data_IF_912627121218
#
_entry.id   IF_912627121218
#
_cell.length_a   1.000
_cell.length_b   1.000
_cell.length_c   1.000
_cell.angle_alpha   90.00
_cell.angle_beta   90.00
_cell.angle_gamma   90.00
#
_symmetry.space_group_name_H-M   'P 1'
#
loop_
_entity.id
_entity.type
_entity.pdbx_description
1 polymer ?
#
# COMPACT_ATOMS: atom_id res chain seq x y z
N UNK A 1 -38.61 -6.40 9.60
CA UNK A 1 -38.85 -5.52 8.30
C UNK A 1 -38.70 -4.11 8.49
N UNK A 2 -37.55 -3.16 7.60
CA UNK A 2 -37.07 -2.27 7.14
C UNK A 2 -37.72 -1.50 6.92
N UNK A 3 -38.52 -0.34 7.59
CA UNK A 3 -39.41 0.65 7.55
C UNK A 3 -38.67 1.79 6.85
N UNK A 4 -38.74 1.59 5.03
CA UNK A 4 -38.11 2.36 4.44
C UNK A 4 -38.52 3.76 3.92
N UNK A 5 -37.97 4.97 4.62
CA UNK A 5 -38.55 6.42 4.43
C UNK A 5 -38.21 7.13 2.91
N UNK A 6 -39.83 7.47 2.46
CA UNK A 6 -39.67 8.23 1.28
C UNK A 6 -38.96 9.05 0.86
N UNK A 7 -38.09 9.16 0.01
CA UNK A 7 -37.25 10.37 -0.76
C UNK A 7 -37.73 11.27 -0.86
N UNK A 8 -38.08 12.27 -0.19
CA UNK A 8 -38.79 13.84 -0.56
C UNK A 8 -38.28 14.32 -1.73
N UNK A 9 -38.52 14.29 -2.67
CA UNK A 9 -38.63 15.48 -3.90
C UNK A 9 -38.01 14.19 -5.28
N UNK A 10 -37.68 13.24 -5.12
CA UNK A 10 -37.39 12.11 -6.13
C UNK A 10 -38.32 10.81 -6.13
N UNK A 11 -38.61 10.79 -7.69
CA UNK A 11 -39.94 10.23 -7.99
C UNK A 11 -38.92 8.76 -8.46
N UNK A 12 -39.33 7.62 -8.99
CA UNK A 12 -39.03 6.44 -9.42
C UNK A 12 -38.84 6.67 -11.09
N UNK A 13 -37.81 6.49 -12.10
CA UNK A 13 -37.61 7.05 -13.55
C UNK A 13 -38.48 5.67 -14.08
N UNK A 14 -39.12 4.63 -13.83
CA UNK A 14 -40.06 3.74 -14.45
C UNK A 14 -41.57 3.86 -13.83
N UNK A 15 -41.59 4.63 -12.74
CA UNK A 15 -43.34 5.20 -12.36
C UNK A 15 -43.02 6.66 -11.51
N UNK A 16 -43.02 7.59 -12.51
CA UNK A 16 -43.30 8.77 -12.54
C UNK A 16 -44.25 9.50 -10.85
N UNK A 17 -45.47 8.28 -11.29
CA UNK A 17 -46.50 8.44 -9.98
C UNK A 17 -45.81 7.96 -8.81
N UNK A 18 -44.65 7.35 -8.63
CA UNK A 18 -44.88 6.96 -7.27
C UNK A 18 -43.63 7.27 -6.98
N UNK A 19 -43.17 7.70 -5.24
CA UNK A 19 -41.84 8.08 -4.83
C UNK A 19 -41.02 7.20 -4.97
N UNK A 20 -40.03 7.42 -4.92
CA UNK A 20 -38.77 6.91 -4.42
C UNK A 20 -38.69 6.13 -3.04
N UNK A 21 -38.06 5.71 -2.92
CA UNK A 21 -37.91 4.82 -1.08
C UNK A 21 -36.56 4.99 -0.90
N UNK A 22 -35.99 4.49 -1.85
CA UNK A 22 -34.57 4.10 -1.73
C UNK A 22 -33.56 4.68 -2.92
N UNK A 23 -32.34 4.42 -3.48
CA UNK A 23 -31.23 4.83 -4.61
C UNK A 23 -30.45 3.10 -4.43
N UNK A 24 -30.64 2.62 -6.01
CA UNK A 24 -29.48 1.96 -6.13
C UNK A 24 -28.36 1.89 -5.96
N UNK A 25 -27.68 1.26 -5.13
CA UNK A 25 -26.03 1.01 -4.31
C UNK A 25 -25.44 1.42 -6.10
N UNK A 26 -25.30 1.29 -7.19
CA UNK A 26 -24.38 0.90 -8.13
C UNK A 26 -24.21 2.24 -8.69
N UNK A 27 -25.77 2.59 -9.17
CA UNK A 27 -25.88 3.57 -10.46
C UNK A 27 -26.88 4.91 -9.55
N UNK A 28 -27.03 5.08 -8.27
CA UNK A 28 -27.81 5.56 -7.84
C UNK A 28 -29.03 6.40 -8.13
N UNK A 29 -29.98 5.72 -9.40
CA UNK A 29 -30.99 5.74 -9.84
C UNK A 29 -31.93 5.70 -8.56
N UNK A 30 -33.12 6.36 -8.38
CA UNK A 30 -33.74 6.45 -7.20
C UNK A 30 -35.02 5.34 -7.68
N UNK A 31 -36.02 4.78 -6.62
CA UNK A 31 -35.90 3.53 -7.05
C UNK A 31 -37.36 3.26 -5.62
N UNK A 32 -38.51 3.03 -6.35
CA UNK A 32 -39.82 3.10 -5.89
C UNK A 32 -39.87 1.46 -4.91
N UNK A 33 -40.79 1.01 -4.15
CA UNK A 33 -40.89 -0.29 -3.81
C UNK A 33 -40.93 -1.73 -4.76
N UNK A 34 -41.56 -1.27 -5.39
CA UNK A 34 -41.56 -2.40 -6.79
C UNK A 34 -40.33 -2.85 -7.47
N UNK A 35 -39.48 -1.46 -7.50
CA UNK A 35 -38.76 -1.35 -8.90
C UNK A 35 -37.42 -2.11 -7.64
N UNK A 36 -37.39 -2.49 -6.45
CA UNK A 36 -35.98 -2.54 -6.05
C UNK A 36 -35.69 -4.17 -6.00
N UNK A 37 -35.01 -4.93 -5.93
CA UNK A 37 -33.88 -5.70 -6.39
C UNK A 37 -33.49 -5.76 -5.04
N UNK A 38 -33.38 -6.32 -3.89
CA UNK A 38 -32.85 -6.75 -2.67
C UNK A 38 -32.06 -7.98 -2.79
N UNK A 39 -30.36 -7.51 -2.87
CA UNK A 39 -29.23 -8.83 -2.72
C UNK A 39 -28.28 -8.28 -1.60
N UNK A 40 -28.16 -9.50 -0.86
CA UNK A 40 -27.37 -9.55 0.07
C UNK A 40 -27.07 -8.13 0.79
N UNK A 41 -28.37 -7.35 1.41
CA UNK A 41 -29.16 -6.17 2.16
C UNK A 41 -29.07 -4.71 1.85
N UNK A 42 -28.38 -5.16 0.08
CA UNK A 42 -28.83 -4.00 -0.65
C UNK A 42 -29.28 -3.75 -1.49
N UNK A 43 -29.71 -2.22 -2.21
CA UNK A 43 -31.10 -2.60 -3.08
C UNK A 43 -30.03 -2.09 -4.58
N UNK A 44 -30.77 -2.23 -5.51
CA UNK A 44 -30.52 -2.01 -6.35
C UNK A 44 -31.56 -2.63 -7.79
N UNK A 45 -31.78 -1.63 -8.94
CA UNK A 45 -32.25 -1.07 -9.93
C UNK A 45 -32.20 -2.45 -10.69
N UNK A 46 -31.36 -3.45 -11.01
CA UNK A 46 -31.13 -4.34 -11.86
C UNK A 46 -29.86 -5.24 -11.50
N UNK A 47 -30.45 -6.97 -12.16
CA UNK A 47 -29.15 -8.02 -11.70
C UNK A 47 -28.07 -7.60 -12.30
N UNK A 48 -27.73 -6.97 -13.08
CA UNK A 48 -26.72 -6.22 -13.94
C UNK A 48 -26.07 -5.28 -13.14
N UNK A 49 -26.94 -3.99 -12.13
CA UNK A 49 -25.86 -3.25 -11.30
C UNK A 49 -26.28 -3.99 -10.13
N UNK A 50 -26.53 -5.15 -9.54
CA UNK A 50 -26.04 -6.19 -8.23
C UNK A 50 -24.66 -6.99 -8.41
N UNK A 51 -25.02 -7.51 -9.45
CA UNK A 51 -23.29 -8.44 -9.94
C UNK A 51 -22.52 -6.86 -10.41
N UNK A 52 -22.40 -5.85 -11.00
CA UNK A 52 -21.22 -5.26 -11.14
C UNK A 52 -20.62 -4.42 -9.87
N UNK A 53 -21.52 -4.03 -8.95
CA UNK A 53 -21.11 -3.63 -7.19
C UNK A 53 -20.63 -4.58 -6.65
N UNK A 54 -21.02 -6.20 -6.61
CA UNK A 54 -20.14 -7.23 -5.97
C UNK A 54 -18.40 -7.86 -6.76
N UNK A 55 -18.51 -7.46 -8.12
CA UNK A 55 -17.62 -8.11 -8.68
C UNK A 55 -16.48 -6.54 -8.68
N UNK A 56 -16.84 -5.35 -7.81
CA UNK A 56 -15.91 -3.95 -8.51
C UNK A 56 -15.43 -3.88 -6.65
N UNK A 57 -16.70 -4.77 -5.59
CA UNK A 57 -16.25 -3.98 -4.74
C UNK A 57 -15.21 -5.21 -4.39
N UNK A 58 -15.23 -6.61 -4.53
CA UNK A 58 -14.42 -7.82 -4.55
C UNK A 58 -12.82 -7.60 -5.68
N UNK A 59 -13.06 -6.69 -6.43
CA UNK A 59 -11.79 -6.73 -7.35
C UNK A 59 -10.97 -5.30 -6.06
N UNK A 60 -11.73 -4.51 -5.91
CA UNK A 60 -11.06 -3.18 -4.84
C UNK A 60 -10.65 -3.53 -3.96
N UNK A 61 -11.40 -4.62 -2.93
CA UNK A 61 -10.77 -4.88 -2.05
C UNK A 61 -9.81 -6.50 -2.30
N UNK A 62 -9.73 -7.19 -3.42
CA UNK A 62 -8.17 -7.45 -3.60
C UNK A 62 -7.06 -6.40 -4.18
N UNK A 63 -7.34 -5.68 -4.71
CA UNK A 63 -6.41 -4.57 -5.09
C UNK A 63 -5.56 -3.95 -3.45
N UNK A 64 -6.40 -3.54 -2.99
CA UNK A 64 -6.44 -3.31 -1.53
C UNK A 64 -5.50 -4.22 -0.64
N UNK A 65 -5.83 -5.57 -0.79
CA UNK A 65 -4.83 -6.58 -0.09
C UNK A 65 -3.50 -6.85 -0.52
N UNK A 66 -3.77 -6.98 -1.73
CA UNK A 66 -2.50 -6.77 -2.58
C UNK A 66 -1.63 -6.14 -2.24
N UNK A 67 -1.43 -4.97 -2.30
CA UNK A 67 -0.76 -4.09 -2.05
C UNK A 67 -0.59 -3.44 -0.64
N UNK A 68 -1.46 -4.16 0.39
CA UNK A 68 -0.94 -4.19 1.54
C UNK A 68 -0.20 -5.32 1.95
N UNK A 69 -0.08 -6.62 1.50
CA UNK A 69 0.91 -7.75 1.22
C UNK A 69 2.38 -7.68 0.98
N UNK A 70 2.55 -6.56 -0.45
CA UNK A 70 3.57 -5.82 -1.27
C UNK A 70 4.39 -5.03 0.07
N UNK A 71 3.29 -3.77 0.27
CA UNK A 71 4.33 -3.08 1.88
C UNK A 71 4.60 -4.11 3.29
N UNK A 72 3.91 -4.76 3.34
CA UNK A 72 4.31 -5.91 4.46
C UNK A 72 5.30 -6.65 4.33
N UNK A 73 5.44 -7.06 3.11
CA UNK A 73 6.63 -7.96 2.49
C UNK A 73 8.03 -6.84 2.77
N UNK A 74 7.82 -5.86 2.12
CA UNK A 74 9.16 -5.02 1.76
C UNK A 74 9.69 -4.23 3.68
N UNK A 75 8.43 -4.13 4.35
CA UNK A 75 8.74 -3.65 5.20
C UNK A 75 9.65 -5.27 6.19
N UNK A 76 9.06 -6.21 6.02
CA UNK A 76 9.67 -7.58 6.65
C UNK A 76 11.18 -7.23 6.17
N UNK A 77 11.10 -7.83 5.07
CA UNK A 77 12.81 -7.63 4.67
C UNK A 77 13.27 -6.38 5.62
N UNK A 78 13.06 -5.62 5.04
CA UNK A 78 13.37 -4.35 5.93
C UNK A 78 14.01 -4.05 7.12
N UNK A 79 13.32 -5.06 8.33
CA UNK A 79 13.51 -5.27 9.42
C UNK A 79 14.56 -6.60 9.77
N UNK A 80 14.06 -7.04 8.43
CA UNK A 80 15.15 -8.81 9.27
C UNK A 80 16.68 -8.19 8.45
N UNK A 81 16.88 -6.94 7.47
CA UNK A 81 18.34 -6.88 7.21
C UNK A 81 18.57 -5.98 8.61
N UNK A 82 17.97 -4.84 9.18
CA UNK A 82 18.31 -4.26 10.35
C UNK A 82 18.76 -5.32 11.55
N UNK A 83 17.95 -6.81 11.65
CA UNK A 83 18.35 -7.58 12.66
C UNK A 83 19.75 -8.00 12.95
N UNK A 84 20.12 -8.18 11.10
CA UNK A 84 21.20 -8.75 10.85
C UNK A 84 22.38 -8.21 11.02
N UNK A 85 22.75 -6.56 10.34
CA UNK A 85 23.45 -5.62 10.72
C UNK A 85 23.67 -5.51 12.36
N UNK A 86 22.54 -5.34 13.19
CA UNK A 86 22.72 -5.31 14.97
C UNK A 86 23.07 -6.66 15.15
N UNK A 87 23.17 -7.85 14.54
CA UNK A 87 23.83 -9.14 15.25
C UNK A 87 25.09 -9.22 14.46
N UNK A 88 25.46 -8.77 13.76
CA UNK A 88 26.70 -8.58 13.05
C UNK A 88 27.97 -7.73 13.68
N UNK A 89 26.92 -6.46 14.23
CA UNK A 89 27.90 -5.26 14.92
C UNK A 89 28.37 -6.12 16.16
N UNK A 90 27.22 -6.57 16.79
CA UNK A 90 27.31 -7.53 18.25
C UNK A 90 28.57 -8.47 18.13
N UNK A 91 28.82 -9.27 17.21
CA UNK A 91 29.38 -10.16 16.70
C UNK A 91 30.67 -9.76 16.73
N UNK A 92 30.47 -9.16 15.67
CA UNK A 92 31.68 -8.34 15.49
C UNK A 92 33.09 -7.31 16.48
N UNK A 93 31.80 -6.39 17.74
CA UNK A 93 32.21 -6.17 19.01
C UNK A 93 33.01 -7.33 19.25
N UNK A 94 32.20 -8.37 19.81
CA UNK A 94 32.70 -9.13 20.83
C UNK A 94 34.07 -9.94 20.17
N UNK A 95 34.27 -10.07 19.02
CA UNK A 95 35.52 -10.10 18.27
C UNK A 95 36.99 -9.51 18.78
N UNK A 96 36.46 -8.02 18.04
CA UNK A 96 36.95 -6.55 18.63
C UNK A 96 37.87 -6.42 20.09
N UNK A 97 36.68 -7.06 20.68
CA UNK A 97 37.42 -6.82 22.54
C UNK A 97 37.91 -7.75 22.50
N UNK A 98 38.61 -9.24 21.97
CA UNK A 98 39.37 -9.83 21.78
C UNK A 98 40.43 -10.16 21.32
N UNK A 99 40.72 -8.94 20.58
CA UNK A 99 41.41 -8.58 19.74
C UNK A 99 43.17 -8.09 20.62
N UNK A 100 44.35 -8.78 19.94
CA UNK A 100 45.12 -7.92 20.51
C UNK A 100 45.39 -6.40 19.74
N UNK A 101 46.30 -5.37 20.49
CA UNK A 101 46.10 -4.01 20.31
C UNK A 101 47.04 -3.63 19.09
N UNK A 102 48.07 -4.60 18.98
CA UNK A 102 48.59 -4.21 17.57
C UNK A 102 47.38 -4.94 16.04
N UNK A 103 46.87 -5.97 16.20
CA UNK A 103 45.66 -6.01 14.77
C UNK A 103 44.98 -5.07 15.08
N UNK A 104 44.35 -4.19 16.27
CA UNK A 104 43.17 -3.45 16.49
C UNK A 104 43.86 -1.81 15.35
N UNK A 105 45.02 -1.75 15.75
CA UNK A 105 45.74 -0.56 14.69
C UNK A 105 45.71 -1.07 13.28
N UNK A 106 46.03 -2.02 13.07
CA UNK A 106 46.37 -2.36 11.50
C UNK A 106 44.83 -2.66 10.88
N UNK A 107 43.21 -2.61 11.77
CA UNK A 107 42.07 -2.66 11.48
C UNK A 107 41.55 -1.47 11.56
N UNK A 108 42.25 -0.43 12.38
CA UNK A 108 41.85 0.86 11.83
C UNK A 108 42.15 1.27 10.46
N UNK A 109 43.85 1.34 10.54
CA UNK A 109 44.37 1.39 9.28
C UNK A 109 43.81 1.18 8.09
N UNK A 110 43.44 0.24 7.99
CA UNK A 110 42.74 -0.74 6.81
C UNK A 110 40.88 -0.15 6.62
N UNK A 111 40.33 0.15 7.42
CA UNK A 111 39.03 0.52 7.81
C UNK A 111 39.40 2.01 7.44
N UNK A 112 40.27 3.08 7.55
CA UNK A 112 40.50 4.13 6.83
C UNK A 112 40.82 4.61 5.68
N UNK A 113 41.56 3.31 5.52
CA UNK A 113 42.24 3.19 3.62
C UNK A 113 40.73 3.19 3.24
N UNK A 114 40.16 2.13 3.05
CA UNK A 114 38.45 1.78 2.65
C UNK A 114 37.92 2.68 2.65
N UNK A 115 37.97 3.39 3.69
CA UNK A 115 36.79 4.73 3.86
C UNK A 115 36.78 5.71 3.09
N UNK A 116 39.02 6.26 2.67
CA UNK A 116 39.11 7.31 2.19
C UNK A 116 38.96 6.61 0.36
N UNK A 117 39.27 5.66 0.22
CA UNK A 117 38.91 4.93 -0.83
C UNK A 117 37.37 4.94 -1.71
N UNK A 118 36.52 5.05 -0.76
CA UNK A 118 35.03 4.90 -0.80
C UNK A 118 34.86 6.32 -1.09
N UNK A 119 35.38 7.15 -0.52
CA UNK A 119 35.26 8.49 -0.61
C UNK A 119 35.29 8.82 -1.95
N UNK A 120 36.51 9.02 -2.34
CA UNK A 120 36.99 9.08 -3.85
C UNK A 120 36.18 8.98 -5.00
N UNK A 121 36.09 7.62 -4.78
CA UNK A 121 34.88 7.01 -5.71
C UNK A 121 33.41 7.64 -5.81
N UNK A 122 33.15 7.90 -4.85
CA UNK A 122 32.09 8.52 -4.54
C UNK A 122 31.84 10.03 -4.96
N UNK A 123 33.05 10.29 -4.51
CA UNK A 123 33.42 12.02 -5.42
C UNK A 123 33.42 12.21 -7.06
N UNK A 124 34.32 11.00 -7.42
CA UNK A 124 34.06 11.00 -9.05
C UNK A 124 32.84 10.52 -9.35
N UNK A 125 32.16 9.60 -8.91
CA UNK A 125 30.85 9.09 -9.43
C UNK A 125 29.73 10.36 -10.06
N UNK A 126 30.06 11.32 -8.42
CA UNK A 126 29.53 12.64 -8.14
C UNK A 126 29.79 13.54 -9.68
N UNK A 127 31.18 13.96 -9.56
CA UNK A 127 31.81 14.46 -10.92
C UNK A 127 31.32 13.92 -11.92
N UNK A 128 30.99 12.53 -12.27
CA UNK A 128 30.17 12.05 -13.38
C UNK A 128 29.35 12.45 -13.80
N UNK A 129 28.72 12.42 -12.95
CA UNK A 129 27.14 12.61 -13.07
C UNK A 129 26.53 13.78 -12.98
N UNK A 130 27.39 15.09 -12.32
CA UNK A 130 27.37 16.41 -12.66
C UNK A 130 27.48 16.66 -13.92
N UNK A 131 28.63 16.22 -14.70
CA UNK A 131 28.76 16.84 -16.26
C UNK A 131 27.91 15.95 -16.75
N UNK A 132 27.41 14.86 -16.93
CA UNK A 132 26.35 14.42 -17.82
C UNK A 132 24.72 15.08 -17.74
N UNK A 133 24.67 15.69 -16.27
CA UNK A 133 23.66 16.84 -16.36
C UNK A 133 23.75 17.91 -17.20
N UNK A 134 25.23 18.52 -17.10
CA UNK A 134 25.18 20.15 -17.96
C UNK A 134 25.70 19.80 -19.46
N UNK A 135 25.50 18.60 -20.20
CA UNK A 135 25.69 18.51 -21.92
C UNK A 135 24.48 18.02 -21.79
#
# INVERSE_FOLDING_TARGET
MVEKKLMDGKVCPNHPEIDAVSRCTTCFKPLCAECILCTGGLDFCSDQCSTNHFTTNAAIEDGFAREAAARRRARIKKVIFLIILIVAGIIGWKVYQGLSPEKKKSLMERATELKDGAVEKAKDAKKAADKKLNE
#
